data_IF_275493977886
#
_entry.id   IF_275493977886
#
_cell.length_a   1.000
_cell.length_b   1.000
_cell.length_c   1.000
_cell.angle_alpha   90.00
_cell.angle_beta   90.00
_cell.angle_gamma   90.00
#
_symmetry.space_group_name_H-M   'P 1'
#
loop_
_entity.id
_entity.type
_entity.pdbx_description
1 polymer ?
#
# COMPACT_ATOMS: atom_id res chain seq x y z
N UNK A 1 18.42 27.33 -6.53
CA UNK A 1 19.06 26.57 -7.31
C UNK A 1 19.07 24.75 -6.85
N UNK A 2 18.05 24.20 -7.87
CA UNK A 2 17.78 22.63 -7.56
C UNK A 2 18.88 21.88 -8.14
N UNK A 3 19.87 21.25 -7.10
CA UNK A 3 21.07 20.52 -8.15
C UNK A 3 21.19 19.12 -7.44
N UNK A 4 21.11 17.97 -7.13
CA UNK A 4 22.05 16.69 -6.90
C UNK A 4 21.13 15.63 -6.17
N UNK A 5 19.58 15.34 -6.14
CA UNK A 5 19.08 14.06 -4.82
C UNK A 5 18.96 13.55 -6.38
N UNK A 6 19.27 13.47 -7.77
CA UNK A 6 19.21 12.74 -8.65
C UNK A 6 20.14 11.86 -9.05
N UNK A 7 21.35 12.20 -8.60
CA UNK A 7 22.61 10.77 -8.40
C UNK A 7 22.57 9.84 -7.11
N UNK A 8 21.27 9.66 -6.58
CA UNK A 8 21.06 8.83 -5.76
C UNK A 8 19.94 7.96 -6.15
N UNK A 9 19.43 8.24 -7.18
CA UNK A 9 18.45 7.61 -8.20
C UNK A 9 19.11 6.84 -8.96
N UNK A 10 20.28 7.74 -9.55
CA UNK A 10 21.19 6.98 -10.61
C UNK A 10 22.00 6.11 -9.62
N UNK A 11 22.26 6.01 -8.93
CA UNK A 11 23.36 4.71 -8.10
C UNK A 11 22.04 3.63 -7.60
N UNK A 12 20.89 3.73 -7.82
CA UNK A 12 20.12 2.44 -7.44
C UNK A 12 19.63 1.30 -8.98
N UNK A 13 19.95 2.26 -9.96
CA UNK A 13 19.87 1.85 -11.55
C UNK A 13 21.45 0.89 -12.11
N UNK A 14 22.18 1.02 -10.73
CA UNK A 14 23.12 0.29 -11.62
C UNK A 14 23.79 -0.52 -10.46
N UNK A 15 22.81 -1.39 -9.76
CA UNK A 15 22.79 -2.86 -8.85
C UNK A 15 22.12 -3.96 -9.22
N UNK A 16 21.19 -3.55 -10.57
CA UNK A 16 20.44 -5.14 -11.56
C UNK A 16 20.75 -4.96 -13.00
N UNK A 17 21.97 -4.58 -13.13
CA UNK A 17 22.96 -4.20 -14.51
C UNK A 17 24.43 -4.96 -14.77
N UNK A 18 24.35 -6.25 -13.79
CA UNK A 18 25.63 -7.34 -13.94
C UNK A 18 25.34 -8.81 -13.34
N UNK A 19 25.14 -9.70 -14.12
CA UNK A 19 25.58 -10.01 -15.68
C UNK A 19 25.24 -10.81 -16.48
N UNK A 20 25.02 -11.08 -17.79
CA UNK A 20 25.10 -11.84 -18.36
C UNK A 20 25.73 -12.95 -18.57
N UNK A 21 25.55 -13.97 -19.12
CA UNK A 21 25.47 -14.77 -20.11
C UNK A 21 24.31 -15.92 -20.68
N UNK A 22 24.22 -16.27 -22.15
CA UNK A 22 23.54 -17.07 -23.00
C UNK A 22 23.87 -18.78 -22.73
N UNK A 23 22.22 -19.27 -22.86
CA UNK A 23 22.68 -20.74 -22.88
C UNK A 23 20.87 -21.47 -23.18
N UNK A 24 20.93 -21.58 -24.27
CA UNK A 24 19.79 -23.33 -25.13
C UNK A 24 18.73 -23.27 -24.17
N UNK A 25 17.39 -23.73 -23.98
CA UNK A 25 16.56 -24.57 -24.16
C UNK A 25 16.74 -25.84 -22.97
N UNK A 26 15.74 -25.63 -22.43
CA UNK A 26 14.58 -26.75 -22.11
C UNK A 26 13.24 -26.73 -21.71
N UNK A 27 12.38 -27.51 -22.74
CA UNK A 27 11.37 -27.69 -22.32
C UNK A 27 10.58 -27.86 -20.96
N UNK A 28 9.11 -28.12 -20.71
CA UNK A 28 8.80 -28.61 -19.88
C UNK A 28 8.76 -28.80 -18.44
N UNK A 29 8.32 -27.88 -17.66
CA UNK A 29 8.63 -28.20 -15.80
C UNK A 29 7.97 -27.36 -15.29
N UNK A 30 7.07 -26.09 -15.24
CA UNK A 30 6.76 -25.13 -14.13
C UNK A 30 5.43 -25.06 -14.54
N UNK A 31 4.30 -26.08 -14.57
CA UNK A 31 2.89 -26.33 -14.73
C UNK A 31 2.43 -26.29 -13.33
N UNK A 32 2.89 -25.35 -12.34
CA UNK A 32 3.17 -25.43 -10.86
C UNK A 32 3.58 -24.75 -10.29
N UNK A 33 2.89 -23.16 -10.50
CA UNK A 33 2.60 -22.18 -9.74
C UNK A 33 1.44 -21.50 -9.99
N UNK A 34 0.82 -22.09 -10.04
CA UNK A 34 -1.23 -21.40 -9.41
C UNK A 34 -0.28 -20.16 -8.59
N UNK A 35 -0.02 -19.18 -9.69
CA UNK A 35 -0.13 -17.80 -8.39
C UNK A 35 -1.50 -17.46 -7.84
N UNK A 36 -1.57 -17.87 -6.69
CA UNK A 36 -2.63 -17.41 -5.71
C UNK A 36 -2.54 -15.95 -6.08
N UNK A 37 -3.75 -15.40 -7.12
CA UNK A 37 -3.77 -14.22 -7.31
C UNK A 37 -5.14 -13.80 -5.98
N UNK A 38 -4.86 -14.57 -5.22
CA UNK A 38 -5.62 -14.15 -3.90
C UNK A 38 -5.07 -12.83 -2.72
N UNK A 39 -3.92 -12.07 -3.22
CA UNK A 39 -2.96 -11.26 -1.87
C UNK A 39 -3.62 -9.64 -2.87
N UNK A 40 -5.18 -9.26 -3.00
CA UNK A 40 -5.39 -8.13 -2.61
C UNK A 40 -5.41 -7.46 -1.71
N UNK A 41 -4.20 -7.51 -0.80
CA UNK A 41 -4.06 -6.37 0.14
C UNK A 41 -3.02 -5.55 -0.31
N UNK A 42 -3.54 -4.19 -0.47
CA UNK A 42 -3.04 -2.90 -0.78
C UNK A 42 -1.72 -2.47 -1.83
N UNK A 43 -0.91 -3.41 -1.72
CA UNK A 43 -0.03 -3.75 -2.65
C UNK A 43 0.24 -3.92 -3.99
N UNK A 44 -1.39 -4.86 -4.47
CA UNK A 44 -1.61 -5.07 -5.45
C UNK A 44 -2.05 -4.06 -6.73
N UNK A 45 -2.63 -3.17 -6.06
CA UNK A 45 -2.91 -1.99 -7.25
C UNK A 45 -1.77 -1.34 -7.70
N UNK A 46 -0.64 -1.39 -7.13
CA UNK A 46 0.81 -0.87 -6.55
C UNK A 46 1.37 -1.21 -7.91
N UNK A 47 1.47 -2.75 -7.86
CA UNK A 47 2.27 -3.72 -8.52
C UNK A 47 1.53 -3.68 -9.69
N UNK A 48 0.38 -3.64 -10.39
CA UNK A 48 -0.76 -3.58 -11.26
C UNK A 48 -0.31 -2.37 -12.02
N UNK A 49 -0.07 -1.07 -11.49
CA UNK A 49 0.05 0.35 -12.01
C UNK A 49 1.44 0.00 -12.27
N UNK A 50 2.52 -0.49 -11.72
CA UNK A 50 3.59 -0.35 -12.16
C UNK A 50 3.81 -1.60 -13.28
N UNK A 51 3.62 -2.74 -13.39
CA UNK A 51 3.13 -3.69 -14.50
C UNK A 51 2.38 -2.83 -16.04
N UNK A 52 1.69 -2.03 -15.54
CA UNK A 52 1.31 -1.55 -16.72
C UNK A 52 2.30 -0.37 -17.45
N UNK A 53 2.46 1.00 -16.39
CA UNK A 53 3.13 1.84 -16.61
C UNK A 53 4.84 1.73 -17.12
N UNK A 54 5.57 0.23 -16.70
CA UNK A 54 6.60 0.02 -16.95
C UNK A 54 6.73 -1.12 -17.72
N UNK A 55 6.01 -1.92 -18.61
CA UNK A 55 5.46 -2.60 -19.05
C UNK A 55 6.39 -4.37 -18.47
N UNK A 56 5.90 -4.55 -17.35
CA UNK A 56 6.90 -5.31 -16.17
C UNK A 56 6.67 -7.00 -16.58
N UNK A 57 7.61 -7.87 -17.01
CA UNK A 57 7.63 -9.06 -17.30
C UNK A 57 6.82 -9.71 -15.89
N UNK A 58 6.17 -11.05 -15.96
CA UNK A 58 6.14 -11.89 -15.05
C UNK A 58 6.93 -11.93 -14.11
N UNK A 59 7.99 -12.35 -14.23
CA UNK A 59 9.08 -12.02 -13.38
C UNK A 59 9.58 -10.99 -12.42
N UNK A 60 9.68 -9.77 -13.20
CA UNK A 60 9.57 -8.28 -12.80
C UNK A 60 8.34 -8.24 -11.50
N UNK A 61 6.98 -8.12 -11.89
CA UNK A 61 5.92 -8.32 -11.36
C UNK A 61 5.95 -9.75 -9.72
N UNK A 62 6.48 -10.17 -9.92
CA UNK A 62 7.28 -11.39 -8.42
C UNK A 62 8.05 -11.00 -7.82
N UNK A 63 8.92 -9.96 -8.74
CA UNK A 63 10.21 -9.84 -7.90
C UNK A 63 9.65 -8.35 -6.42
N UNK A 64 9.05 -7.67 -7.43
CA UNK A 64 8.70 -6.11 -6.97
C UNK A 64 7.51 -6.81 -5.94
N UNK A 65 6.45 -7.53 -6.17
CA UNK A 65 5.47 -8.24 -5.10
C UNK A 65 5.94 -8.57 -3.95
N UNK A 66 7.61 -9.48 -4.18
CA UNK A 66 8.01 -9.56 -2.99
C UNK A 66 8.97 -8.56 -2.02
N UNK A 67 9.57 -7.48 -2.68
CA UNK A 67 9.72 -6.72 -2.13
C UNK A 67 8.73 -5.92 -1.23
N UNK A 68 7.62 -5.57 -1.80
CA UNK A 68 6.78 -5.14 -1.02
C UNK A 68 6.00 -5.57 0.18
N UNK A 69 6.24 -7.07 -0.24
CA UNK A 69 5.53 -8.35 0.69
C UNK A 69 6.81 -7.89 1.80
N UNK A 70 8.32 -7.48 1.53
CA UNK A 70 9.46 -7.49 2.93
C UNK A 70 9.60 -6.58 3.49
N UNK A 71 8.65 -5.19 2.99
CA UNK A 71 8.64 -4.16 3.67
C UNK A 71 7.27 -3.50 4.63
N UNK A 72 6.26 -4.65 4.41
CA UNK A 72 4.77 -4.62 4.56
C UNK A 72 5.18 -4.64 6.36
N UNK A 73 5.96 -5.33 7.03
CA UNK A 73 5.76 -5.31 8.62
C UNK A 73 6.37 -3.85 8.81
N UNK A 74 7.75 -3.32 8.42
CA UNK A 74 8.00 -1.73 8.31
C UNK A 74 6.65 -0.61 8.54
N UNK A 75 6.13 -0.95 7.56
CA UNK A 75 4.89 0.16 7.47
C UNK A 75 4.13 -0.16 7.84
N UNK A 76 3.55 -1.22 8.76
CA UNK A 76 2.42 -1.73 9.52
C UNK A 76 3.25 -0.83 11.03
N UNK A 77 4.24 -0.83 11.42
CA UNK A 77 5.30 -0.50 12.24
C UNK A 77 4.77 1.08 12.55
N UNK A 78 5.22 1.52 11.35
CA UNK A 78 5.25 3.30 10.82
C UNK A 78 3.17 3.77 11.33
N UNK A 79 2.65 2.81 11.15
CA UNK A 79 1.04 3.38 10.96
C UNK A 79 0.55 2.53 12.60
N UNK A 80 1.03 1.99 13.11
CA UNK A 80 1.05 2.27 14.98
C UNK A 80 1.35 2.56 15.62
N UNK A 81 2.51 3.16 14.94
CA UNK A 81 2.98 4.48 15.76
C UNK A 81 2.03 6.01 16.04
N UNK A 82 1.65 5.96 14.36
CA UNK A 82 0.69 6.81 13.72
C UNK A 82 -0.24 7.01 14.12
N UNK A 83 -1.28 5.92 14.41
CA UNK A 83 -2.60 5.79 14.42
C UNK A 83 -3.38 6.26 15.67
N UNK A 84 -2.51 6.69 17.25
CA UNK A 84 -3.03 7.39 18.11
C UNK A 84 -2.96 9.00 17.98
N UNK A 85 -2.21 9.17 17.21
CA UNK A 85 -2.09 10.86 17.24
C UNK A 85 -3.39 11.34 15.70
N UNK A 86 -3.49 10.35 14.91
CA UNK A 86 -4.25 10.67 13.74
C UNK A 86 -5.38 10.45 14.42
N UNK A 87 -5.68 10.04 15.54
CA UNK A 87 -7.30 9.57 16.12
C UNK A 87 -7.31 10.78 16.55
N UNK A 88 -6.54 11.46 17.63
CA UNK A 88 -6.34 12.73 18.53
C UNK A 88 -6.55 13.90 17.44
N UNK A 89 -6.01 13.75 16.41
CA UNK A 89 -6.21 14.66 15.47
C UNK A 89 -7.56 14.98 14.54
N UNK A 90 -8.10 13.76 14.51
CA UNK A 90 -9.59 13.48 13.76
C UNK A 90 -10.87 13.84 15.06
N UNK A 91 -10.50 13.38 16.48
CA UNK A 91 -11.30 14.12 17.59
C UNK A 91 -11.62 15.74 17.54
N UNK A 92 -10.14 16.01 17.40
CA UNK A 92 -10.30 17.48 17.85
C UNK A 92 -10.57 17.99 16.64
N UNK A 93 -10.69 17.71 15.31
CA UNK A 93 -11.19 18.41 13.97
C UNK A 93 -12.82 18.21 14.15
N UNK A 94 -13.25 16.82 15.02
CA UNK A 94 -14.52 16.71 15.12
C UNK A 94 -15.58 17.31 15.76
N UNK A 95 -14.69 18.09 17.04
CA UNK A 95 -15.05 19.12 18.08
C UNK A 95 -15.44 20.15 17.64
N UNK A 96 -14.28 20.84 16.94
CA UNK A 96 -14.65 22.01 16.27
C UNK A 96 -15.65 22.49 15.00
N UNK A 97 -15.65 21.49 14.56
CA UNK A 97 -16.32 21.33 13.78
C UNK A 97 -18.27 21.09 14.40
N UNK A 98 -18.24 20.24 15.23
CA UNK A 98 -19.63 20.24 16.38
C UNK A 98 -19.91 21.65 17.29
N UNK A 99 -18.85 22.06 17.11
CA UNK A 99 -19.10 23.30 18.39
C UNK A 99 -19.92 24.39 17.15
N UNK A 100 -19.95 24.42 15.71
CA UNK A 100 -20.09 25.39 15.04
C UNK A 100 -21.84 24.73 14.72
N UNK A 101 -22.51 23.75 14.74
CA UNK A 101 -23.58 23.11 14.48
C UNK A 101 -24.73 23.25 15.32
N UNK A 102 -26.01 23.41 14.92
CA UNK A 102 -27.24 23.90 15.42
C UNK A 102 -27.31 22.57 16.10
N UNK A 103 -27.89 22.43 17.58
CA UNK A 103 -28.92 21.19 18.08
C UNK A 103 -28.91 19.65 17.57
N UNK A 104 -29.70 20.23 16.34
CA UNK A 104 -30.53 19.12 15.50
C UNK A 104 -28.99 18.79 14.70
N UNK A 105 -28.73 19.45 13.95
CA UNK A 105 -27.09 18.70 13.05
C UNK A 105 -26.63 18.22 13.86
N UNK A 106 -26.23 18.92 14.86
CA UNK A 106 -25.16 17.72 16.12
C UNK A 106 -25.11 16.66 15.96
N UNK A 107 -26.72 16.02 16.23
CA UNK A 107 -27.19 15.18 15.78
C UNK A 107 -26.89 14.16 15.23
N UNK A 108 -27.58 14.92 14.06
CA UNK A 108 -26.98 14.10 12.77
C UNK A 108 -25.86 13.50 11.89
N UNK A 109 -24.76 14.91 12.77
CA UNK A 109 -23.07 14.88 12.51
C UNK A 109 -22.63 13.78 13.68
N UNK A 110 -23.57 13.34 14.67
CA UNK A 110 -23.11 12.47 15.49
C UNK A 110 -23.17 10.92 14.99
N UNK A 111 -24.17 10.69 14.54
CA UNK A 111 -24.89 9.59 13.57
C UNK A 111 -24.02 9.22 12.04
N UNK A 112 -23.69 10.03 11.21
CA UNK A 112 -22.39 10.14 9.80
C UNK A 112 -21.65 9.79 10.62
N UNK A 113 -20.92 10.50 11.51
CA UNK A 113 -19.74 9.81 12.49
C UNK A 113 -19.21 8.57 12.38
N UNK A 114 -20.72 8.47 13.79
CA UNK A 114 -20.34 6.85 13.94
C UNK A 114 -20.12 6.15 12.84
N UNK A 115 -21.78 6.25 12.07
CA UNK A 115 -21.20 5.43 10.83
C UNK A 115 -20.18 5.04 9.67
N UNK A 116 -19.55 6.15 9.74
CA UNK A 116 -18.24 6.12 8.52
C UNK A 116 -17.10 5.91 10.02
N UNK A 117 -17.10 5.31 10.76
CA UNK A 117 -16.23 5.19 11.45
C UNK A 117 -16.20 3.33 11.60
N UNK A 118 -17.47 2.98 11.51
CA UNK A 118 -18.36 1.42 11.47
C UNK A 118 -17.43 0.79 10.37
N UNK A 119 -17.75 1.53 9.36
CA UNK A 119 -17.42 1.21 7.95
C UNK A 119 -15.94 1.01 7.60
N UNK A 120 -15.04 1.92 8.25
CA UNK A 120 -13.81 1.93 8.32
C UNK A 120 -13.26 0.48 9.36
N UNK A 121 -13.81 0.67 10.63
CA UNK A 121 -13.63 -0.82 11.17
C UNK A 121 -13.91 -1.74 10.46
N UNK A 122 -14.79 -2.33 9.84
CA UNK A 122 -15.96 -3.27 9.40
C UNK A 122 -14.52 -3.56 7.89
N UNK A 123 -13.73 -2.17 7.25
CA UNK A 123 -12.73 -2.65 6.11
C UNK A 123 -11.49 -3.45 6.35
N UNK A 124 -11.14 -2.59 7.76
CA UNK A 124 -9.52 -2.85 8.41
C UNK A 124 -10.05 -4.14 9.32
N UNK A 125 -11.13 -4.69 9.82
CA UNK A 125 -10.88 -6.03 10.51
C UNK A 125 -11.15 -7.29 9.05
N UNK A 126 -11.63 -6.90 8.12
CA UNK A 126 -11.89 -7.79 7.12
C UNK A 126 -10.51 -8.04 5.96
N UNK A 127 -9.59 -6.97 6.70
CA UNK A 127 -8.21 -7.04 5.79
C UNK A 127 -7.63 -7.73 6.61
N UNK A 128 -7.99 -7.55 8.57
CA UNK A 128 -6.77 -8.15 9.11
C UNK A 128 -7.24 -10.08 9.49
N UNK A 129 -8.69 -10.12 8.92
CA UNK A 129 -8.88 -11.56 9.33
C UNK A 129 -8.16 -12.73 8.19
N UNK A 130 -7.37 -12.28 7.17
CA UNK A 130 -7.45 -12.40 6.11
C UNK A 130 -5.96 -12.46 5.89
#
# INVERSE_FOLDING_TARGET
MTQNTWKAVGMLLLAALVGGAIGTAATAGVRGRRHDAGRRGGSGWYVEMLSRELTLTEEQKDSVQQVLTRHRAGMDSIWAEMAPRMKAWRESVRADVRARLTPEQQTRYAELTARLDAERRGREAADSTR
#
